data_IF_797998140625
#
_entry.id   IF_797998140625
#
_cell.length_a   1.000
_cell.length_b   1.000
_cell.length_c   1.000
_cell.angle_alpha   90.00
_cell.angle_beta   90.00
_cell.angle_gamma   90.00
#
_symmetry.space_group_name_H-M   'P 1'
#
loop_
_entity.id
_entity.type
_entity.pdbx_description
1 polymer ?
#
# COMPACT_ATOMS: atom_id res chain seq x y z
N UNK A 1 -5.02 -6.32 -11.34
CA UNK A 1 -5.49 -6.01 -10.21
C UNK A 1 -6.13 -4.70 -9.89
N UNK A 2 -6.84 -3.96 -9.02
CA UNK A 2 -7.16 -2.83 -8.71
C UNK A 2 -6.61 -2.39 -7.25
N UNK A 3 -5.75 -1.35 -6.96
CA UNK A 3 -5.37 -1.14 -6.09
C UNK A 3 -5.47 0.14 -5.78
N UNK A 4 -6.07 0.66 -4.53
CA UNK A 4 -6.70 2.15 -4.36
C UNK A 4 -5.93 2.46 -3.27
N UNK A 5 -5.33 3.66 -3.30
CA UNK A 5 -4.91 4.65 -4.06
C UNK A 5 -3.98 4.43 -4.94
N UNK A 6 -3.74 4.54 -6.35
CA UNK A 6 -2.47 4.04 -7.32
C UNK A 6 -1.34 4.42 -6.95
N UNK A 7 -1.28 5.54 -6.46
CA UNK A 7 0.27 6.45 -5.54
C UNK A 7 0.34 6.11 -4.07
N UNK A 8 1.20 6.09 -2.79
CA UNK A 8 1.37 6.22 -2.06
C UNK A 8 2.50 6.99 -2.11
N UNK A 9 2.04 8.31 -1.21
CA UNK A 9 3.73 9.38 -1.08
C UNK A 9 3.64 9.80 0.04
N UNK A 10 4.57 9.71 1.21
CA UNK A 10 4.51 10.01 2.48
C UNK A 10 5.25 11.65 1.85
N UNK A 11 4.96 12.95 2.20
CA UNK A 11 5.35 14.14 2.69
C UNK A 11 5.67 14.85 3.48
N UNK A 12 7.30 14.75 3.94
CA UNK A 12 7.75 15.16 5.42
C UNK A 12 6.90 16.75 5.53
N UNK A 13 6.56 17.04 6.82
CA UNK A 13 5.97 18.41 7.04
C UNK A 13 6.99 18.92 8.14
N UNK A 14 8.51 18.60 7.90
CA UNK A 14 9.56 19.72 8.62
C UNK A 14 10.05 20.20 7.44
N UNK A 15 9.80 21.49 7.63
CA UNK A 15 10.80 22.72 6.95
C UNK A 15 12.21 22.51 7.18
N UNK A 16 13.31 21.68 6.19
CA UNK A 16 14.18 21.70 6.13
C UNK A 16 15.14 20.32 6.03
N UNK A 17 14.33 19.34 6.22
CA UNK A 17 14.75 17.88 5.92
C UNK A 17 13.69 16.88 5.53
N UNK A 18 14.18 16.68 4.15
CA UNK A 18 13.24 15.72 3.44
C UNK A 18 13.96 14.17 4.22
N UNK A 19 13.41 13.64 5.45
CA UNK A 19 14.51 12.91 6.05
C UNK A 19 13.93 11.58 5.12
N UNK A 20 14.75 10.40 4.67
CA UNK A 20 14.31 9.11 4.08
C UNK A 20 13.03 8.52 5.23
N UNK A 21 11.92 8.41 4.53
CA UNK A 21 10.43 7.37 4.74
C UNK A 21 10.84 5.80 4.51
N UNK A 22 10.74 5.07 5.42
CA UNK A 22 10.37 3.12 5.26
C UNK A 22 9.08 3.29 5.82
N UNK A 23 8.85 2.38 4.06
CA UNK A 23 7.46 1.75 3.96
C UNK A 23 7.49 0.63 5.03
N UNK A 24 6.25 0.10 5.16
CA UNK A 24 5.92 -1.36 5.94
C UNK A 24 4.43 -1.82 5.81
N UNK A 25 4.21 -3.03 5.36
CA UNK A 25 2.46 -3.37 5.84
C UNK A 25 2.36 -3.50 7.06
N UNK A 26 1.34 -3.32 8.02
CA UNK A 26 0.64 -3.62 9.15
C UNK A 26 0.08 -4.79 9.14
N UNK A 27 -0.06 -5.56 9.81
CA UNK A 27 -0.91 -6.88 9.76
C UNK A 27 -0.49 -7.90 9.27
N UNK A 28 0.35 -7.69 8.04
CA UNK A 28 0.63 -9.38 7.26
C UNK A 28 0.40 -8.72 5.88
N UNK A 29 1.67 -9.16 4.98
CA UNK A 29 1.37 -9.21 3.78
C UNK A 29 0.81 -9.95 2.69
N UNK A 30 0.22 -9.99 2.08
CA UNK A 30 -0.90 -10.68 0.91
C UNK A 30 0.69 -11.44 0.25
N UNK A 31 0.49 -12.91 0.31
CA UNK A 31 1.15 -13.55 -0.14
C UNK A 31 1.56 -13.63 -1.89
N UNK A 32 1.09 -12.47 -2.25
CA UNK A 32 1.01 -12.37 -3.81
C UNK A 32 1.38 -10.81 -3.83
N UNK A 33 1.63 -10.20 -2.89
CA UNK A 33 2.10 -8.93 -3.47
C UNK A 33 3.41 -8.57 -3.03
N UNK A 34 4.06 -7.66 -3.45
CA UNK A 34 5.10 -6.93 -2.11
C UNK A 34 5.25 -5.64 -2.52
N UNK A 35 5.84 -4.83 -1.26
CA UNK A 35 6.07 -3.67 -1.17
C UNK A 35 7.09 -3.14 -1.40
N UNK A 36 8.04 -2.69 -2.08
CA UNK A 36 9.10 -1.61 -1.85
C UNK A 36 9.13 -0.68 -0.59
N UNK A 37 10.12 -0.78 0.22
CA UNK A 37 10.46 -0.22 1.70
C UNK A 37 10.60 1.40 1.28
N UNK A 38 11.45 1.56 -0.19
CA UNK A 38 12.03 2.93 -0.39
C UNK A 38 11.01 3.99 -1.33
N UNK A 39 10.08 3.22 -2.00
CA UNK A 39 9.24 3.82 -2.43
C UNK A 39 7.47 4.13 -2.98
N UNK A 40 7.70 3.11 -1.88
CA UNK A 40 6.27 2.31 -1.37
C UNK A 40 5.10 1.75 -3.15
N UNK A 41 6.10 1.26 -3.61
CA UNK A 41 5.02 0.53 -4.97
C UNK A 41 4.51 -1.05 -4.71
N UNK A 42 3.87 -1.18 -4.75
CA UNK A 42 3.16 -2.63 -4.34
C UNK A 42 3.06 -2.46 -5.94
N UNK A 43 3.80 -4.28 -5.77
CA UNK A 43 3.98 -4.77 -7.32
C UNK A 43 3.52 -6.71 -6.79
N UNK A 44 2.82 -7.21 -7.82
CA UNK A 44 2.37 -8.41 -7.53
C UNK A 44 3.70 -9.44 -8.15
N UNK A 45 3.93 -9.85 -7.03
CA UNK A 45 4.87 -11.30 -7.44
C UNK A 45 4.70 -12.60 -7.99
N UNK A 46 3.79 -13.21 -7.77
CA UNK A 46 2.89 -14.09 -8.72
C UNK A 46 1.50 -13.96 -8.92
N UNK A 47 0.81 -14.60 -10.04
CA UNK A 47 -0.74 -14.43 -10.48
C UNK A 47 -1.52 -14.80 -9.47
N UNK A 48 -2.50 -14.08 -8.97
CA UNK A 48 -4.02 -14.86 -8.18
C UNK A 48 -4.25 -15.97 -8.51
N UNK A 49 -4.46 -16.89 -7.66
CA UNK A 49 -5.04 -18.08 -7.91
C UNK A 49 -6.40 -18.11 -7.62
N UNK A 50 -7.08 -18.72 -8.23
CA UNK A 50 -9.19 -19.16 -8.17
C UNK A 50 -9.55 -18.59 -7.03
N UNK A 51 -9.18 -19.29 -5.67
CA UNK A 51 -10.17 -18.95 -4.63
C UNK A 51 -8.96 -17.64 -3.83
N UNK A 52 -8.00 -16.89 -4.33
CA UNK A 52 -7.22 -15.48 -3.32
C UNK A 52 -7.92 -13.94 -3.74
N UNK A 53 -8.22 -13.86 -2.59
CA UNK A 53 -9.14 -12.49 -3.09
C UNK A 53 -9.96 -12.26 -3.49
N UNK A 54 -11.18 -13.20 -3.05
CA UNK A 54 -12.73 -13.42 -3.14
C UNK A 54 -13.45 -11.81 -2.96
N UNK A 55 -12.79 -11.24 -1.68
CA UNK A 55 -13.59 -10.20 -1.57
C UNK A 55 -12.18 -9.29 -1.14
N UNK A 56 -12.34 -7.66 -1.56
CA UNK A 56 -11.45 -6.53 -1.35
C UNK A 56 -10.66 -7.11 -0.08
N UNK A 57 -9.31 -6.68 -0.03
CA UNK A 57 -8.45 -6.88 1.27
C UNK A 57 -8.25 -5.17 1.10
N UNK A 58 -7.61 -5.51 2.53
CA UNK A 58 -7.94 -3.89 3.60
C UNK A 58 -6.05 -4.18 3.64
N UNK A 59 -5.23 -3.42 3.24
CA UNK A 59 -3.93 -3.63 3.87
C UNK A 59 -3.49 -1.94 4.75
N UNK A 60 -2.68 -1.76 5.36
CA UNK A 60 -2.41 -0.27 6.17
C UNK A 60 -0.92 0.23 5.71
N UNK A 61 -0.87 0.83 4.68
CA UNK A 61 1.14 1.15 4.64
C UNK A 61 1.37 1.94 5.92
N UNK A 62 2.47 2.11 6.68
CA UNK A 62 3.26 2.58 7.45
C UNK A 62 4.37 3.27 6.66
N UNK A 63 4.36 4.61 6.66
CA UNK A 63 5.79 5.56 6.50
C UNK A 63 5.83 5.92 7.79
N UNK A 64 7.60 5.47 7.92
CA UNK A 64 8.19 5.76 9.06
C UNK A 64 9.50 6.57 8.88
N UNK A 65 9.68 7.88 9.26
CA UNK A 65 11.30 8.40 8.96
C UNK A 65 11.93 7.65 9.99
N UNK A 66 13.16 7.48 8.94
CA UNK A 66 14.46 6.50 9.79
C UNK A 66 15.12 7.05 10.78
N UNK A 67 15.10 8.23 11.11
CA UNK A 67 15.67 8.87 12.10
C UNK A 67 14.72 8.85 13.21
N UNK A 68 13.44 9.27 13.75
CA UNK A 68 12.67 9.00 14.49
C UNK A 68 11.16 7.95 14.37
N UNK A 69 11.48 7.37 15.01
CA UNK A 69 10.27 5.89 14.91
C UNK A 69 8.88 6.55 15.16
N UNK A 70 9.11 7.68 16.18
CA UNK A 70 7.33 8.39 16.58
C UNK A 70 7.04 9.39 14.89
N UNK A 71 7.57 9.55 14.24
CA UNK A 71 7.07 10.00 13.35
C UNK A 71 6.92 9.17 12.26
N UNK A 72 5.49 9.16 11.89
CA UNK A 72 4.96 7.93 10.85
C UNK A 72 4.08 8.70 10.07
N UNK A 73 3.43 8.35 8.53
CA UNK A 73 1.91 8.39 8.56
C UNK A 73 1.60 7.06 8.01
N UNK A 74 0.02 7.11 8.20
CA UNK A 74 -0.62 5.56 7.77
C UNK A 74 -1.04 5.97 6.59
N UNK A 75 -1.23 4.96 5.50
CA UNK A 75 -2.23 5.30 4.38
C UNK A 75 -2.86 3.14 4.51
N UNK A 76 -4.20 3.82 3.75
CA UNK A 76 -5.11 2.49 4.34
C UNK A 76 -5.18 1.95 2.55
N UNK A 77 -5.20 1.27 1.96
CA UNK A 77 -5.04 0.55 0.74
C UNK A 77 -5.83 -0.34 0.68
N UNK A 78 -6.93 -0.27 -0.07
CA UNK A 78 -7.99 -1.55 -0.58
C UNK A 78 -7.52 -2.11 -1.94
N UNK A 79 -7.35 -3.92 -1.89
CA UNK A 79 -7.06 -4.46 -2.75
C UNK A 79 -7.92 -5.51 -3.46
N UNK A 80 -8.04 -5.38 -4.68
CA UNK A 80 -9.45 -5.78 -5.48
C UNK A 80 -9.17 -6.82 -6.59
N UNK A 81 -9.57 -7.42 -6.80
CA UNK A 81 -9.74 -7.93 -8.30
C UNK A 81 -10.20 -6.78 -8.81
N UNK A 82 -9.65 -7.32 -10.42
CA UNK A 82 -10.37 -6.29 -11.58
C UNK A 82 -11.61 -6.12 -11.59
N UNK A 83 -12.42 -7.61 -12.38
CA UNK A 83 -13.85 -7.89 -12.42
C UNK A 83 -14.67 -7.48 -11.37
N UNK A 84 -14.33 -7.37 -9.72
CA UNK A 84 -15.09 -6.83 -8.91
C UNK A 84 -15.94 -5.35 -8.81
N UNK A 85 -15.57 -4.73 -9.95
CA UNK A 85 -15.94 -3.36 -10.11
C UNK A 85 -16.43 -3.33 -11.44
N UNK A 86 -18.05 -3.91 -11.34
CA UNK A 86 -18.86 -3.40 -12.57
C UNK A 86 -19.25 -2.30 -12.21
N UNK A 87 -19.65 -1.42 -13.34
CA UNK A 87 -20.06 -0.09 -13.89
C UNK A 87 -20.83 0.64 -13.11
N UNK A 88 -20.35 1.39 -11.88
CA UNK A 88 -20.96 2.42 -11.07
C UNK A 88 -20.66 3.77 -11.82
N UNK A 89 -22.63 3.51 -12.68
CA UNK A 89 -22.83 5.16 -13.11
C UNK A 89 -23.69 5.02 -13.96
N UNK A 90 -24.89 4.61 -14.04
CA UNK A 90 -25.96 5.14 -14.61
C UNK A 90 -26.51 6.31 -14.31
#
# INVERSE_FOLDING_TARGET
LKVVPVAIKAVDQDVGINAPVRYTIQGGILPFLDLNPENAEIVMIRSLQDHELMTPATIVIKATQVNNADRYALATVIVSREDMVGPTAG
#
